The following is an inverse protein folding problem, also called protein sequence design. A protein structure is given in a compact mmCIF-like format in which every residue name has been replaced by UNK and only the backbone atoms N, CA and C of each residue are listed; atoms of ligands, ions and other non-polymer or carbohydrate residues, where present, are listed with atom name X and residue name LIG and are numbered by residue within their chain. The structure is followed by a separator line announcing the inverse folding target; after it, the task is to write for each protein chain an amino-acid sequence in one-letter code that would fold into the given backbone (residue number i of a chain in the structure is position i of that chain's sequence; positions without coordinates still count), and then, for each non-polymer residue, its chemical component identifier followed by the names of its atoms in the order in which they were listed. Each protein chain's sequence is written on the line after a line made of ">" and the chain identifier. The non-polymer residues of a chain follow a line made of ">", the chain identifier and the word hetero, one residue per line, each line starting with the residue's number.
data_IF_152056078334
#
_entry.id   IF_152056078334
#
_cell.length_a   1.000
_cell.length_b   1.000
_cell.length_c   1.000
_cell.angle_alpha   90.00
_cell.angle_beta   90.00
_cell.angle_gamma   90.00
#
_symmetry.space_group_name_H-M   'P 1'
#
loop_
_entity.id
_entity.type
_entity.pdbx_description
1 polymer ?
#
# COMPACT_ATOMS: atom_id res chain seq x y z
N UNK A 1 29.29 -20.34 25.25
CA UNK A 1 28.08 -19.59 26.33
C UNK A 1 27.52 -18.86 26.51
N UNK A 2 26.14 -19.22 25.46
CA UNK A 2 24.99 -18.84 24.86
C UNK A 2 23.80 -18.74 24.94
N UNK A 3 23.53 -19.77 26.11
CA UNK A 3 22.19 -20.67 26.43
C UNK A 3 21.55 -19.78 27.60
N UNK A 4 21.25 -18.28 27.39
CA UNK A 4 20.15 -17.83 27.88
C UNK A 4 19.38 -16.39 27.32
N UNK A 5 19.54 -16.43 26.73
CA UNK A 5 18.85 -14.74 26.19
C UNK A 5 17.02 -14.84 24.98
N UNK A 6 17.28 -16.47 25.03
CA UNK A 6 16.27 -16.47 23.65
C UNK A 6 15.29 -17.39 24.55
N UNK A 7 14.89 -17.28 25.59
CA UNK A 7 13.39 -17.91 26.08
C UNK A 7 12.52 -17.11 26.40
N UNK A 8 11.53 -17.12 25.44
CA UNK A 8 10.12 -17.15 25.40
C UNK A 8 9.65 -16.98 24.27
N UNK A 9 8.34 -17.95 24.19
CA UNK A 9 7.46 -18.70 22.79
C UNK A 9 6.89 -17.86 22.21
N UNK A 10 7.32 -17.60 20.66
CA UNK A 10 6.44 -16.81 20.20
C UNK A 10 6.80 -17.19 18.72
N UNK A 11 6.61 -18.86 18.81
CA UNK A 11 6.70 -19.55 17.78
C UNK A 11 5.34 -20.34 18.17
N UNK A 12 4.04 -19.80 17.54
CA UNK A 12 2.95 -20.59 18.65
C UNK A 12 2.65 -21.08 17.55
N UNK A 13 2.84 -22.58 17.29
CA UNK A 13 2.39 -23.92 16.51
C UNK A 13 1.06 -24.33 15.89
N UNK A 14 0.87 -23.50 14.90
CA UNK A 14 -0.03 -23.62 13.83
C UNK A 14 -1.05 -25.23 14.10
N UNK A 15 -0.19 -26.18 14.36
CA UNK A 15 -1.12 -27.59 14.13
C UNK A 15 -1.05 -28.28 15.64
N UNK A 16 -0.83 -27.60 16.45
CA UNK A 16 -1.15 -28.37 18.00
C UNK A 16 -1.78 -27.37 18.60
N UNK A 17 -3.11 -27.17 18.82
CA UNK A 17 -3.32 -26.28 20.07
C UNK A 17 -5.31 -26.05 19.57
N UNK A 18 -6.09 -25.51 20.29
CA UNK A 18 -7.15 -25.13 20.80
C UNK A 18 -7.38 -24.13 19.48
N UNK A 19 -7.58 -24.01 18.07
CA UNK A 19 -7.42 -23.14 16.98
C UNK A 19 -8.34 -22.09 17.48
N UNK A 20 -9.77 -22.13 18.29
CA UNK A 20 -10.08 -20.83 18.59
C UNK A 20 -9.61 -19.69 19.10
N UNK A 21 -8.61 -19.84 20.10
CA UNK A 21 -8.40 -19.06 20.66
C UNK A 21 -6.52 -18.61 20.48
N UNK A 22 -6.26 -19.22 19.34
CA UNK A 22 -5.21 -18.56 18.91
C UNK A 22 -5.59 -17.80 17.21
N UNK A 23 -6.77 -17.69 16.77
CA UNK A 23 -7.40 -17.03 15.98
C UNK A 23 -8.02 -15.91 16.64
N UNK A 24 -8.67 -15.76 17.86
CA UNK A 24 -8.81 -14.63 18.75
C UNK A 24 -7.72 -13.99 19.12
N UNK A 25 -6.72 -14.59 19.41
CA UNK A 25 -5.38 -14.03 19.92
C UNK A 25 -4.76 -13.25 18.90
N UNK A 26 -5.03 -13.21 17.65
CA UNK A 26 -3.96 -12.62 16.32
C UNK A 26 -5.29 -12.20 15.47
N UNK A 27 -6.73 -12.63 15.71
CA UNK A 27 -7.75 -11.78 14.94
C UNK A 27 -7.82 -10.50 15.66
N UNK A 28 -8.04 -10.28 16.99
CA UNK A 28 -8.55 -9.21 17.73
C UNK A 28 -7.26 -8.20 17.20
N UNK A 29 -5.89 -8.07 17.57
CA UNK A 29 -4.62 -7.11 17.53
C UNK A 29 -5.07 -6.95 15.56
N UNK A 30 -5.10 -7.84 14.94
CA UNK A 30 -5.19 -7.53 13.47
C UNK A 30 -6.49 -6.62 12.82
N UNK A 31 -7.55 -7.00 13.61
CA UNK A 31 -8.73 -6.57 13.20
C UNK A 31 -8.90 -4.83 13.90
N UNK A 32 -8.28 -4.87 15.11
CA UNK A 32 -8.14 -3.32 15.91
C UNK A 32 -7.12 -2.70 14.68
N UNK A 33 -5.89 -3.86 13.99
CA UNK A 33 -4.96 -2.30 13.25
C UNK A 33 -5.78 -2.52 11.92
N UNK A 34 -7.00 -3.10 11.62
CA UNK A 34 -7.63 -2.71 10.31
C UNK A 34 -8.69 -1.69 10.44
N UNK A 35 -9.48 -1.42 11.99
CA UNK A 35 -9.84 -0.33 12.40
C UNK A 35 -9.33 0.91 12.61
N UNK A 36 -7.96 1.03 13.41
CA UNK A 36 -7.90 2.28 13.24
C UNK A 36 -7.08 3.12 12.36
N UNK A 37 -6.75 1.66 11.05
CA UNK A 37 -6.34 2.35 9.85
C UNK A 37 -7.52 3.22 9.05
N UNK A 38 -8.56 2.41 9.14
CA UNK A 38 -10.04 2.98 8.81
C UNK A 38 -9.89 4.73 9.38
N UNK A 39 -10.20 4.51 10.47
CA UNK A 39 -10.23 5.42 11.69
C UNK A 39 -9.58 7.03 11.11
N UNK A 40 -7.87 6.41 10.96
CA UNK A 40 -7.31 7.47 10.56
C UNK A 40 -7.36 7.55 9.40
N UNK A 41 -7.77 7.05 8.45
CA UNK A 41 -8.28 7.55 6.77
C UNK A 41 -9.83 8.32 6.77
N UNK A 42 -10.27 7.95 7.60
CA UNK A 42 -11.08 8.59 7.99
C UNK A 42 -11.01 10.15 9.03
N UNK A 43 -10.32 10.00 9.55
CA UNK A 43 -9.95 11.69 10.36
C UNK A 43 -8.90 12.36 9.30
N UNK A 44 -7.30 11.99 8.24
CA UNK A 44 -7.48 12.51 7.49
C UNK A 44 -8.22 13.47 6.79
N UNK A 45 -9.69 12.79 6.37
CA UNK A 45 -10.32 13.23 4.99
C UNK A 45 -11.60 14.17 6.09
N UNK A 46 -11.19 13.99 7.15
CA UNK A 46 -12.37 15.09 7.83
C UNK A 46 -11.08 16.40 8.51
N UNK A 47 -10.24 15.99 8.66
CA UNK A 47 -8.93 17.36 9.02
C UNK A 47 -8.76 18.18 7.67
N UNK A 48 -8.58 17.34 6.17
CA UNK A 48 -8.47 18.02 4.87
C UNK A 48 -9.71 18.74 4.42
N UNK A 49 -11.02 17.94 5.25
CA UNK A 49 -12.11 18.31 4.85
C UNK A 49 -12.36 19.71 5.56
N UNK A 50 -12.26 20.12 7.38
CA UNK A 50 -12.11 21.37 7.94
C UNK A 50 -11.01 22.44 7.62
N UNK A 51 -10.08 21.83 6.71
CA UNK A 51 -9.19 22.61 6.53
C UNK A 51 -9.58 23.89 5.29
N UNK A 52 -10.38 23.06 4.01
CA UNK A 52 -10.35 23.74 3.47
C UNK A 52 -11.53 23.76 2.65
N UNK A 53 -12.68 23.80 4.30
CA UNK A 53 -14.08 23.85 3.90
C UNK A 53 -15.24 22.76 3.11
N UNK A 54 -16.54 23.22 2.56
CA UNK A 54 -17.62 22.36 2.35
C UNK A 54 -17.18 21.97 0.59
N UNK A 55 -16.37 23.10 0.25
CA UNK A 55 -16.34 22.79 -1.41
C UNK A 55 -15.18 21.40 -1.65
N UNK A 56 -14.18 21.45 -0.57
CA UNK A 56 -13.09 20.50 -0.52
C UNK A 56 -13.52 19.62 0.26
N UNK A 57 -14.47 18.81 1.21
CA UNK A 57 -15.35 17.85 1.46
C UNK A 57 -15.70 17.09 0.65
N UNK A 58 -16.23 17.87 -0.54
CA UNK A 58 -16.64 17.52 -2.11
C UNK A 58 -16.16 16.79 -2.84
N UNK A 59 -14.99 18.29 -2.90
CA UNK A 59 -13.84 17.74 -3.88
C UNK A 59 -12.75 16.01 -3.60
N UNK A 60 -12.89 16.03 -2.03
CA UNK A 60 -12.14 14.98 -1.61
C UNK A 60 -13.33 13.49 -1.73
N UNK A 61 -14.51 13.69 -1.77
CA UNK A 61 -15.52 12.67 -1.81
C UNK A 61 -15.49 12.44 -3.34
N UNK A 62 -15.36 12.73 -4.47
CA UNK A 62 -15.15 13.29 -5.80
C UNK A 62 -13.45 12.28 -6.13
N UNK A 63 -12.69 13.05 -5.59
CA UNK A 63 -11.40 12.82 -5.74
C UNK A 63 -11.24 11.16 -5.28
N UNK A 64 -11.73 10.69 -3.94
CA UNK A 64 -11.16 9.32 -3.37
C UNK A 64 -11.56 8.23 -4.16
N UNK A 65 -12.62 8.11 -5.11
CA UNK A 65 -12.40 7.03 -5.71
C UNK A 65 -11.27 7.04 -7.18
N UNK A 66 -11.09 8.27 -7.72
CA UNK A 66 -9.53 8.04 -8.52
C UNK A 66 -8.32 7.39 -7.66
N UNK A 67 -8.17 8.17 -6.58
CA UNK A 67 -7.11 8.50 -5.60
C UNK A 67 -7.07 6.58 -5.28
N UNK A 68 -7.85 6.17 -4.78
CA UNK A 68 -7.80 4.70 -4.54
C UNK A 68 -7.75 3.54 -5.55
N UNK A 69 -8.34 3.97 -6.73
CA UNK A 69 -7.74 3.35 -7.60
C UNK A 69 -7.00 3.38 -8.40
N UNK A 70 -5.72 4.03 -8.26
CA UNK A 70 -4.29 4.39 -8.55
C UNK A 70 -3.39 3.97 -7.68
N UNK A 71 -3.80 4.03 -6.00
CA UNK A 71 -3.51 3.43 -5.04
C UNK A 71 -3.55 1.63 -5.04
N UNK A 72 -4.32 1.45 -5.00
CA UNK A 72 -4.91 -0.41 -5.34
C UNK A 72 -4.31 -0.89 -6.52
N UNK A 73 -3.70 -0.31 -7.92
CA UNK A 73 -3.44 -0.41 -8.93
C UNK A 73 -1.79 -0.66 -8.52
N UNK A 74 -0.81 0.04 -7.67
CA UNK A 74 0.14 0.06 -7.11
C UNK A 74 0.19 -0.84 -6.12
N UNK A 75 -0.51 -0.81 -5.25
CA UNK A 75 -0.64 -1.96 -3.86
C UNK A 75 -0.23 -3.70 -4.65
N UNK A 76 -1.14 -3.61 -5.65
CA UNK A 76 -1.54 -4.75 -6.31
C UNK A 76 -0.29 -4.98 -7.05
N UNK A 77 0.74 -4.27 -7.68
CA UNK A 77 2.11 -4.50 -8.14
C UNK A 77 3.14 -5.07 -7.40
N UNK A 78 2.92 -4.32 -6.20
CA UNK A 78 3.79 -4.40 -5.13
C UNK A 78 3.83 -6.21 -4.32
N UNK A 79 2.45 -6.39 -4.27
CA UNK A 79 1.92 -7.57 -3.73
C UNK A 79 2.89 -8.66 -4.49
N UNK A 80 2.32 -8.36 -6.33
CA UNK A 80 2.31 -9.31 -6.98
C UNK A 80 4.81 -9.94 -7.27
N UNK A 81 4.85 -7.97 -6.96
CA UNK A 81 6.32 -8.30 -6.88
C UNK A 81 7.14 -9.30 -6.11
N UNK A 82 6.25 -9.29 -4.58
CA UNK A 82 7.00 -9.51 -3.57
C UNK A 82 7.00 -11.32 -3.16
N UNK A 83 5.77 -11.44 -4.10
CA UNK A 83 4.93 -13.15 -4.25
C UNK A 83 6.29 -13.85 -5.28
N UNK A 84 6.57 -12.98 -6.09
CA UNK A 84 7.84 -13.31 -7.33
C UNK A 84 9.03 -13.67 -6.25
N UNK A 85 9.35 -12.71 -5.91
CA UNK A 85 10.79 -12.45 -5.19
C UNK A 85 10.54 -13.49 -3.45
N UNK A 86 9.67 -14.02 -2.76
CA UNK A 86 9.24 -15.06 -1.92
C UNK A 86 9.47 -16.03 -2.88
N UNK A 87 8.91 -16.50 -4.59
CA UNK A 87 9.08 -17.81 -4.86
C UNK A 87 10.56 -17.95 -5.14
N UNK A 88 11.16 -16.76 -5.79
CA UNK A 88 12.72 -17.38 -6.05
C UNK A 88 13.78 -17.40 -5.00
N UNK A 89 13.11 -16.70 -3.85
CA UNK A 89 13.62 -16.46 -2.56
C UNK A 89 13.93 -18.30 -2.04
N UNK A 90 12.54 -19.14 -2.01
CA UNK A 90 12.29 -20.27 -0.99
C UNK A 90 12.97 -21.39 -2.14
N UNK A 91 13.65 -20.75 -3.54
CA UNK A 91 13.96 -22.05 -4.34
C UNK A 91 15.64 -21.70 -4.11
N UNK A 92 15.83 -20.65 -2.92
CA UNK A 92 17.78 -20.93 -2.49
C UNK A 92 18.76 -20.86 -3.25
N UNK A 93 18.14 -19.56 -4.11
CA UNK A 93 19.14 -18.92 -6.05
C UNK A 93 19.12 -17.22 -5.26
N UNK A 94 20.29 -17.14 -4.10
CA UNK A 94 20.72 -15.87 -4.26
C UNK A 94 20.85 -15.02 -5.20
N UNK A 95 21.71 -15.45 -5.98
CA UNK A 95 22.51 -14.68 -6.99
C UNK A 95 21.21 -14.39 -8.18
N UNK A 96 20.63 -15.42 -8.47
CA UNK A 96 18.60 -14.83 -9.42
C UNK A 96 18.26 -14.11 -8.34
N UNK A 97 17.98 -13.80 -7.05
CA UNK A 97 17.40 -12.63 -6.36
C UNK A 97 17.69 -11.67 -6.40
N UNK A 98 18.99 -10.87 -6.37
CA UNK A 98 19.84 -9.65 -6.74
C UNK A 98 19.13 -9.17 -8.08
N UNK A 99 19.36 -10.25 -9.17
CA UNK A 99 18.79 -10.07 -10.76
C UNK A 99 17.86 -9.72 -10.43
N UNK A 100 16.54 -10.34 -10.02
CA UNK A 100 15.47 -10.42 -9.64
C UNK A 100 14.86 -9.01 -9.22
N UNK A 101 15.48 -8.63 -8.40
CA UNK A 101 15.31 -7.28 -7.11
C UNK A 101 15.25 -6.27 -8.50
N UNK A 102 16.35 -5.94 -9.01
CA UNK A 102 16.34 -5.02 -10.07
C UNK A 102 15.79 -4.73 -10.93
N UNK A 103 15.64 -6.35 -11.10
CA UNK A 103 14.34 -6.13 -12.34
C UNK A 103 12.86 -5.29 -12.05
N UNK A 104 12.83 -5.74 -10.85
CA UNK A 104 11.65 -5.65 -10.69
C UNK A 104 11.76 -4.20 -10.33
N UNK A 105 12.36 -3.75 -9.82
CA UNK A 105 12.65 -1.88 -9.20
C UNK A 105 12.55 -1.51 -10.98
N UNK A 106 12.99 -2.16 -11.76
CA UNK A 106 13.08 -1.08 -12.86
C UNK A 106 11.55 -1.58 -14.17
N UNK A 107 11.65 -2.97 -13.38
CA UNK A 107 9.59 -2.70 -14.20
C UNK A 107 9.08 -1.49 -13.14
N UNK A 108 8.73 -1.89 -11.75
CA UNK A 108 8.12 -1.07 -11.12
C UNK A 108 8.32 0.66 -11.69
N UNK A 109 9.22 1.36 -11.75
CA UNK A 109 9.62 2.55 -12.45
C UNK A 109 8.84 2.72 -13.35
N UNK A 110 9.12 1.86 -14.60
CA UNK A 110 8.63 2.12 -16.07
C UNK A 110 6.86 1.57 -15.70
N UNK A 111 6.54 0.91 -15.30
CA UNK A 111 4.54 0.96 -15.12
C UNK A 111 4.68 2.12 -14.63
N UNK A 112 4.85 2.48 -13.33
CA UNK A 112 4.80 4.00 -12.70
C UNK A 112 4.68 5.20 -13.72
N UNK A 113 5.58 5.19 -14.95
CA UNK A 113 6.07 6.31 -15.68
C UNK A 113 4.69 6.06 -16.79
N UNK A 114 4.68 4.78 -16.71
CA UNK A 114 3.40 4.62 -18.19
C UNK A 114 1.65 4.39 -17.68
N UNK A 115 1.89 4.14 -15.96
CA UNK A 115 0.68 4.69 -15.47
C UNK A 115 0.22 6.13 -15.25
N UNK A 116 1.33 6.72 -14.64
CA UNK A 116 1.25 8.34 -14.44
C UNK A 116 0.56 9.06 -15.43
N UNK A 117 1.06 9.55 -16.89
CA UNK A 117 0.60 10.27 -17.56
C UNK A 117 -1.08 9.46 -17.83
N UNK A 118 -1.24 8.10 -18.15
CA UNK A 118 -3.05 7.76 -18.15
C UNK A 118 -3.77 8.33 -16.98
N UNK A 119 -3.50 8.15 -15.93
CA UNK A 119 -4.12 8.66 -15.15
C UNK A 119 -4.13 10.36 -14.58
N UNK A 120 -3.38 11.41 -15.47
CA UNK A 120 -3.50 12.70 -15.37
C UNK A 120 -4.53 12.66 -16.52
N UNK A 121 -4.41 12.16 -17.42
CA UNK A 121 -5.74 12.43 -18.93
C UNK A 121 -6.99 11.95 -18.34
N UNK A 122 -6.97 10.88 -17.46
CA UNK A 122 -8.38 10.13 -16.79
C UNK A 122 -8.63 11.74 -15.80
N UNK A 123 -7.87 12.12 -15.15
CA UNK A 123 -8.68 13.42 -14.36
C UNK A 123 -9.72 14.00 -14.89
N UNK A 124 -9.60 14.69 -15.55
CA UNK A 124 -10.87 15.59 -16.92
C UNK A 124 -12.04 14.76 -16.83
N UNK A 125 -12.11 13.47 -17.77
CA UNK A 125 -12.92 12.64 -17.99
C UNK A 125 -13.70 12.25 -16.49
N UNK A 126 -13.10 12.23 -15.68
CA UNK A 126 -13.94 11.35 -14.30
C UNK A 126 -14.20 12.44 -13.51
N UNK A 127 -13.98 13.30 -13.72
CA UNK A 127 -14.39 14.72 -12.73
C UNK A 127 -15.82 15.30 -13.76
N UNK A 128 -15.59 15.17 -15.07
CA UNK A 128 -17.02 15.47 -15.80
C UNK A 128 -18.18 14.09 -15.39
N UNK A 129 -17.81 12.87 -15.39
CA UNK A 129 -18.39 11.38 -15.62
C UNK A 129 -19.21 11.88 -13.70
N UNK A 130 -18.45 12.60 -12.49
CA UNK A 130 -19.09 12.55 -11.31
C UNK A 130 -19.77 13.97 -11.60
N UNK A 131 -20.19 14.33 -12.25
CA UNK A 131 -21.18 15.97 -12.49
C UNK A 131 -20.47 16.49 -11.21
N UNK A 132 -19.23 16.99 -11.60
CA UNK A 132 -18.56 17.95 -10.54
C UNK A 132 -19.14 19.37 -10.68
N UNK A 133 -19.39 20.65 -10.03
CA UNK A 133 -19.67 21.55 -10.17
C UNK A 133 -18.10 22.32 -10.52
N UNK A 134 -18.60 23.07 -11.70
CA UNK A 134 -17.34 24.08 -12.09
C UNK A 134 -16.70 25.02 -11.64
N UNK A 135 -17.36 24.97 -9.83
CA UNK A 135 -16.56 25.78 -9.03
C UNK A 135 -15.65 24.90 -8.18
N UNK A 136 -15.49 23.64 -8.09
CA UNK A 136 -14.44 22.52 -7.65
C UNK A 136 -13.45 22.41 -8.10
N UNK A 137 -13.98 22.39 -9.85
CA UNK A 137 -13.10 21.20 -10.89
C UNK A 137 -12.09 21.47 -10.58
N UNK A 138 -11.33 22.94 -11.22
CA UNK A 138 -10.14 23.24 -10.22
C UNK A 138 -9.01 22.75 -9.47
N UNK A 139 -9.85 23.29 -8.21
CA UNK A 139 -9.58 22.69 -6.86
C UNK A 139 -9.07 21.01 -6.88
N UNK A 140 -10.39 20.24 -6.91
CA UNK A 140 -10.19 18.83 -7.14
C UNK A 140 -8.75 18.76 -8.83
N UNK A 141 -8.61 19.41 -9.53
CA UNK A 141 -7.53 18.30 -10.60
C UNK A 141 -6.30 19.14 -9.68
N UNK A 142 -6.04 20.12 -9.13
CA UNK A 142 -4.50 20.50 -8.68
C UNK A 142 -4.77 19.49 -7.65
N UNK A 143 -5.56 19.35 -6.57
CA UNK A 143 -5.40 18.16 -5.51
C UNK A 143 -4.94 16.79 -5.89
N UNK A 144 -5.86 16.16 -6.90
CA UNK A 144 -5.12 15.26 -7.61
C UNK A 144 -3.68 14.64 -7.98
N UNK A 145 -3.42 16.20 -8.51
CA UNK A 145 -2.49 15.86 -9.28
C UNK A 145 -1.32 16.15 -8.41
N UNK A 146 -1.29 16.68 -7.37
CA UNK A 146 -0.10 16.63 -6.12
C UNK A 146 -0.28 15.37 -6.03
N UNK A 147 -1.65 14.57 -5.22
CA UNK A 147 -1.54 13.62 -4.94
C UNK A 147 -0.90 12.58 -5.82
N UNK A 148 -1.42 12.36 -7.01
CA UNK A 148 -0.61 11.57 -7.83
C UNK A 148 1.15 11.52 -7.84
N UNK A 149 1.49 12.83 -8.05
CA UNK A 149 2.85 12.96 -7.14
C UNK A 149 3.40 12.45 -6.30
N UNK A 150 2.46 12.85 -5.20
CA UNK A 150 2.73 12.06 -3.91
C UNK A 150 3.13 10.37 -4.43
N UNK A 151 2.45 10.09 -4.42
CA UNK A 151 2.43 8.90 -4.36
C UNK A 151 3.26 7.96 -5.20
N UNK A 152 4.22 8.35 -6.03
CA UNK A 152 5.78 7.81 -6.85
C UNK A 152 6.18 8.03 -5.64
N UNK A 153 6.48 8.48 -4.57
CA UNK A 153 7.43 8.53 -3.29
C UNK A 153 6.95 7.00 -2.21
N UNK A 154 5.65 7.08 -2.40
CA UNK A 154 4.65 6.13 -1.61
C UNK A 154 5.36 4.63 -1.99
N UNK A 155 4.89 5.17 -3.68
CA UNK A 155 4.94 3.27 -4.23
C UNK A 155 6.75 2.56 -4.23
N UNK A 156 7.47 3.87 -4.73
CA UNK A 156 8.68 3.15 -4.64
C UNK A 156 9.17 2.95 -2.66
N UNK A 157 8.55 3.33 -1.96
CA UNK A 157 8.70 3.21 -0.49
C UNK A 157 8.20 1.99 -0.32
N UNK A 158 7.25 1.40 -1.01
CA UNK A 158 6.27 0.50 -0.63
C UNK A 158 7.24 -0.98 -1.36
N UNK A 159 7.57 -0.96 -2.21
CA UNK A 159 8.27 -1.87 -3.11
C UNK A 159 10.01 -2.45 -2.38
N UNK A 160 10.25 -1.17 -1.56
CA UNK A 160 11.44 -1.09 -1.14
C UNK A 160 11.67 -1.83 0.46
N UNK A 161 10.40 -1.42 0.70
CA UNK A 161 9.88 -2.08 2.00
C UNK A 161 9.48 -3.60 1.87
N UNK A 162 8.55 -3.96 0.72
CA UNK A 162 8.64 -4.81 0.23
C UNK A 162 9.46 -6.30 0.36
N UNK A 163 10.75 -5.19 -0.63
CA UNK A 163 11.94 -6.21 -1.08
C UNK A 163 12.81 -6.29 0.76
N UNK A 164 13.08 -5.37 1.25
CA UNK A 164 13.42 -6.04 3.07
C UNK A 164 12.20 -6.85 3.63
N UNK A 165 10.86 -6.66 3.83
CA UNK A 165 10.73 -8.10 4.07
C UNK A 165 10.36 -8.72 3.50
N UNK A 166 10.76 -9.71 2.24
CA UNK A 166 10.75 -10.73 1.87
C UNK A 166 12.39 -11.16 2.22
N UNK A 167 13.39 -10.21 2.26
CA UNK A 167 14.84 -10.90 2.73
C UNK A 167 14.74 -10.94 3.94
N UNK A 168 14.17 -10.47 4.63
CA UNK A 168 13.96 -10.35 6.08
C UNK A 168 13.57 -11.71 6.52
N UNK A 169 12.22 -12.27 6.41
CA UNK A 169 11.34 -13.29 6.48
C UNK A 169 12.34 -14.54 6.33
N UNK A 170 13.44 -14.50 5.38
CA UNK A 170 14.19 -15.67 4.93
C UNK A 170 15.42 -15.84 5.51
N UNK A 171 15.92 -14.69 6.84
CA UNK A 171 16.53 -14.77 7.61
C UNK A 171 16.39 -15.84 9.22
N UNK A 172 15.01 -15.87 9.02
CA UNK A 172 14.42 -16.43 10.20
C UNK A 172 14.06 -17.75 9.91
N UNK A 173 13.96 -18.00 8.34
CA UNK A 173 13.69 -19.64 8.22
C UNK A 173 14.81 -20.89 8.03
#
# INVERSE_FOLDING_TARGET
>A
MAKGLFGNNHSIDMTKGKTASIIFKFGIPLMITNFLQQVYSMADGVILGRFSGIGALATLGTCNWPIWLQISILTNFAQASSLMLGNRFGAGKTEEMKQTTGNIYLMAVCLYFLLMPIMILAIRPMLVWQNTPTEIMNDAVIYMLISYWGTLVLFMYNIFAGMLRAVSDSKTS
#
